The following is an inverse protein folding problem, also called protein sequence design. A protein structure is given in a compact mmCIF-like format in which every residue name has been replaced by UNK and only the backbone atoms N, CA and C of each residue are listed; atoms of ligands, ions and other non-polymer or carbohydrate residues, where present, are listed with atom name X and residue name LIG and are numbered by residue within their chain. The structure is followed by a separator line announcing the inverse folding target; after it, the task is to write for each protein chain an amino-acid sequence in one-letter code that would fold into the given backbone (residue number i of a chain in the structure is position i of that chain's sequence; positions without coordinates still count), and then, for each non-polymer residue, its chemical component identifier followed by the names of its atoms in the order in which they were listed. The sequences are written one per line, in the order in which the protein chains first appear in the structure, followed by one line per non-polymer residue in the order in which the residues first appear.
data_IF_332323845525
#
_entry.id   IF_332323845525
#
_cell.length_a   1.000
_cell.length_b   1.000
_cell.length_c   1.000
_cell.angle_alpha   90.00
_cell.angle_beta   90.00
_cell.angle_gamma   90.00
#
_symmetry.space_group_name_H-M   'P 1'
#
loop_
_entity.id
_entity.type
_entity.pdbx_description
1 polymer ?
#
# COMPACT_ATOMS: atom_id res chain seq x y z
N UNK A 1 -17.69 -10.47 14.24
CA UNK A 1 -17.81 -10.65 12.78
C UNK A 1 -16.40 -11.35 12.74
N UNK A 2 -16.66 -12.99 11.70
CA UNK A 2 -15.42 -13.67 12.15
C UNK A 2 -14.62 -12.97 10.95
N UNK A 3 -13.35 -13.11 10.95
CA UNK A 3 -12.28 -12.42 9.70
C UNK A 3 -12.44 -12.89 8.36
N UNK A 4 -12.77 -14.23 8.32
CA UNK A 4 -12.91 -14.89 6.90
C UNK A 4 -13.69 -14.02 6.18
N UNK A 5 -14.90 -13.14 6.83
CA UNK A 5 -16.12 -12.33 6.71
C UNK A 5 -15.95 -11.00 5.70
N UNK A 6 -14.65 -10.28 6.87
CA UNK A 6 -14.04 -9.12 6.27
C UNK A 6 -13.46 -8.97 4.94
N UNK A 7 -13.50 -7.82 4.78
CA UNK A 7 -12.84 -6.90 3.36
C UNK A 7 -11.11 -7.08 3.83
N UNK A 8 -10.66 -7.52 2.94
CA UNK A 8 -8.93 -7.66 3.30
C UNK A 8 -8.67 -5.97 3.82
N UNK A 9 -8.80 -5.21 2.56
CA UNK A 9 -8.67 -3.67 2.92
C UNK A 9 -9.09 -3.41 4.55
N UNK A 10 -10.31 -3.74 5.70
CA UNK A 10 -10.79 -3.45 6.43
C UNK A 10 -9.56 -3.95 7.35
N UNK A 11 -9.36 -5.42 7.44
CA UNK A 11 -8.40 -6.07 8.16
C UNK A 11 -7.14 -5.94 8.26
N UNK A 12 -6.57 -4.80 6.80
CA UNK A 12 -5.40 -4.25 6.75
C UNK A 12 -5.30 -3.39 7.87
N UNK A 13 -6.13 -2.27 7.35
CA UNK A 13 -6.08 -1.11 8.64
C UNK A 13 -6.36 -1.51 10.10
N UNK A 14 -7.06 -2.82 10.31
CA UNK A 14 -7.44 -2.90 11.80
C UNK A 14 -6.51 -3.89 12.59
N UNK A 15 -5.69 -4.90 11.88
CA UNK A 15 -4.78 -5.69 12.32
C UNK A 15 -3.58 -5.32 12.06
N UNK A 16 -2.62 -4.78 13.02
CA UNK A 16 -1.04 -4.30 12.97
C UNK A 16 -0.67 -5.66 12.13
N UNK A 17 0.21 -5.24 11.00
CA UNK A 17 1.17 -5.83 10.18
C UNK A 17 0.16 -7.04 9.42
N UNK A 18 -1.03 -7.19 9.08
CA UNK A 18 -1.93 -7.74 8.46
C UNK A 18 -1.48 -7.77 6.62
N UNK A 19 -1.37 -6.16 6.47
CA UNK A 19 -0.85 -6.10 5.33
C UNK A 19 0.93 -6.83 4.79
N UNK A 20 1.38 -7.00 5.68
CA UNK A 20 2.83 -8.34 5.36
C UNK A 20 2.07 -9.24 5.23
N UNK A 21 1.27 -10.16 6.21
CA UNK A 21 0.75 -11.44 6.05
C UNK A 21 0.47 -11.69 4.13
N UNK A 22 -0.75 -10.43 4.26
CA UNK A 22 -1.31 -10.47 3.08
C UNK A 22 -0.70 -10.89 1.57
N UNK A 23 0.78 -10.07 1.33
CA UNK A 23 2.16 -9.96 0.51
C UNK A 23 2.39 -11.56 1.20
N UNK A 24 2.52 -11.82 2.10
CA UNK A 24 3.04 -13.44 2.08
C UNK A 24 2.32 -14.44 1.77
N UNK A 25 0.65 -14.20 1.24
CA UNK A 25 0.50 -14.46 0.57
C UNK A 25 -0.01 -14.54 -0.93
N UNK A 26 0.78 -13.02 -1.32
CA UNK A 26 0.10 -12.47 -2.20
C UNK A 26 -0.91 -12.06 -2.41
N UNK A 27 -1.71 -11.60 -1.64
CA UNK A 27 -3.12 -11.37 -1.47
C UNK A 27 -3.15 -9.78 -1.75
N UNK A 28 -3.99 -9.14 -2.72
CA UNK A 28 -4.39 -7.87 -2.90
C UNK A 28 -5.05 -7.30 -2.33
N UNK A 29 -4.57 -6.88 -1.17
CA UNK A 29 -5.59 -5.65 0.35
C UNK A 29 -5.63 -4.21 -0.44
N UNK A 30 -4.86 -3.85 -1.57
CA UNK A 30 -4.70 -2.18 -1.82
C UNK A 30 -5.98 -2.02 -3.26
N UNK A 31 -5.69 -2.65 -4.27
CA UNK A 31 -6.26 -2.63 -5.10
C UNK A 31 -7.60 -3.51 -4.79
N UNK A 32 -7.67 -4.83 -4.73
CA UNK A 32 -8.83 -5.94 -4.34
C UNK A 32 -9.58 -5.65 -2.99
N UNK A 33 -9.05 -4.60 -2.06
CA UNK A 33 -9.33 -4.40 -0.64
C UNK A 33 -10.65 -4.94 -0.48
N UNK A 34 -12.00 -4.62 -1.43
CA UNK A 34 -12.90 -4.72 -1.04
C UNK A 34 -13.38 -6.75 -1.03
N UNK A 35 -12.37 -7.35 -1.68
CA UNK A 35 -12.84 -8.56 -1.40
C UNK A 35 -12.70 -9.10 -0.41
N UNK A 36 -13.70 -10.20 0.39
CA UNK A 36 -13.39 -11.12 1.71
C UNK A 36 -12.16 -11.85 1.91
N UNK A 37 -11.72 -11.98 2.86
CA UNK A 37 -10.57 -13.11 3.06
C UNK A 37 -11.21 -14.70 2.92
N UNK A 38 -12.14 -14.83 2.81
CA UNK A 38 -12.64 -16.09 2.48
C UNK A 38 -12.53 -16.02 0.66
N UNK A 39 -13.00 -15.41 0.17
CA UNK A 39 -12.68 -14.92 -1.52
C UNK A 39 -11.19 -15.33 -1.84
N UNK A 40 -10.36 -14.66 -1.06
CA UNK A 40 -8.91 -14.22 -1.65
C UNK A 40 -7.95 -15.22 -1.04
N UNK A 41 -8.59 -16.03 -0.57
CA UNK A 41 -8.05 -17.37 0.21
C UNK A 41 -8.19 -18.52 -0.82
N UNK A 42 -9.58 -18.43 -1.32
CA UNK A 42 -10.08 -19.83 -1.78
C UNK A 42 -9.48 -19.11 -3.29
N UNK A 43 -9.19 -18.58 -4.13
CA UNK A 43 -8.56 -18.18 -5.67
C UNK A 43 -7.19 -18.43 -5.02
N UNK A 44 -6.75 -18.39 -4.33
CA UNK A 44 -5.21 -19.18 -4.10
C UNK A 44 -5.47 -20.93 -3.65
N UNK A 45 -6.21 -21.19 -3.49
CA UNK A 45 -6.33 -22.85 -2.98
C UNK A 45 -5.68 -22.51 -1.62
N UNK A 46 -5.68 -21.22 -0.50
CA UNK A 46 -5.12 -21.25 0.60
C UNK A 46 -5.99 -21.87 1.86
N UNK A 47 -5.63 -22.64 2.67
CA UNK A 47 -6.56 -22.87 3.98
C UNK A 47 -6.73 -21.03 4.79
N UNK A 48 -8.45 -21.05 4.42
CA UNK A 48 -8.63 -19.47 5.26
C UNK A 48 -8.41 -19.93 6.74
N UNK A 49 -8.63 -20.95 7.13
CA UNK A 49 -8.42 -20.76 8.57
C UNK A 49 -7.12 -20.95 9.23
N UNK A 50 -6.00 -21.00 8.44
CA UNK A 50 -4.56 -20.81 9.18
C UNK A 50 -4.25 -19.48 9.34
N UNK A 51 -5.03 -18.60 8.73
CA UNK A 51 -4.89 -17.31 7.67
C UNK A 51 -5.43 -16.82 9.26
N UNK A 52 -6.41 -17.08 9.19
CA UNK A 52 -7.02 -16.47 10.24
C UNK A 52 -6.25 -16.83 12.09
N UNK A 53 -6.04 -17.75 12.23
CA UNK A 53 -5.32 -18.33 13.40
C UNK A 53 -4.24 -16.91 13.41
N UNK A 54 -3.28 -16.98 12.30
CA UNK A 54 -2.39 -15.83 11.91
C UNK A 54 -2.44 -14.62 12.43
N UNK A 55 -3.72 -14.07 11.87
CA UNK A 55 -4.40 -12.81 11.76
C UNK A 55 -4.96 -12.19 13.71
N UNK A 56 -5.56 -13.36 14.16
CA UNK A 56 -5.57 -13.14 15.48
C UNK A 56 -4.40 -13.10 16.51
N UNK A 57 -3.44 -13.88 15.80
CA UNK A 57 -2.18 -13.35 16.94
C UNK A 57 -1.84 -12.00 16.18
N UNK A 58 -1.95 -11.80 15.40
CA UNK A 58 -1.26 -10.24 15.20
C UNK A 58 -2.14 -9.29 15.67
N UNK A 59 -3.40 -9.58 16.26
CA UNK A 59 -4.88 -8.77 16.57
C UNK A 59 -4.51 -8.89 18.34
N UNK A 60 -3.71 -9.29 18.73
CA UNK A 60 -3.34 -9.21 19.95
C UNK A 60 -2.44 -7.68 20.30
N UNK A 61 -1.53 -7.65 19.31
CA UNK A 61 -0.64 -6.00 19.21
C UNK A 61 -1.74 -4.91 19.26
N UNK A 62 -1.58 -3.95 20.04
CA UNK A 62 -2.15 -2.64 19.49
C UNK A 62 -1.94 -2.23 18.45
N UNK A 63 -2.49 -1.39 17.72
CA UNK A 63 -2.47 -0.27 16.70
C UNK A 63 -2.13 1.16 17.10
N UNK A 64 -0.81 0.94 16.35
CA UNK A 64 0.24 2.38 16.83
C UNK A 64 -0.67 3.28 16.34
N UNK A 65 -1.62 3.53 15.33
CA UNK A 65 -2.07 4.69 14.37
C UNK A 65 -3.41 3.94 13.80
N UNK A 66 -4.42 4.61 14.45
CA UNK A 66 -5.73 4.39 13.44
C UNK A 66 -5.93 5.53 12.52
N UNK A 67 -5.33 5.29 11.45
CA UNK A 67 -5.90 6.00 10.00
C UNK A 67 -7.04 6.33 9.66
N UNK A 68 -8.36 5.30 10.05
CA UNK A 68 -9.52 5.48 9.75
C UNK A 68 -10.28 6.46 10.67
N UNK A 69 -9.96 6.96 11.53
CA UNK A 69 -10.43 8.11 12.37
C UNK A 69 -9.65 9.74 12.46
N UNK A 70 -8.20 9.41 11.52
CA UNK A 70 -7.42 10.71 11.58
C UNK A 70 -8.27 11.24 10.03
N UNK A 71 -7.86 12.71 10.36
CA UNK A 71 -8.29 14.27 9.74
C UNK A 71 -7.75 13.71 8.61
N UNK A 72 -8.74 14.26 7.17
CA UNK A 72 -7.81 13.88 5.72
C UNK A 72 -6.43 14.66 5.68
N UNK A 73 -6.53 15.94 6.18
CA UNK A 73 -5.22 16.34 6.13
C UNK A 73 -3.85 15.71 6.57
N UNK A 74 -4.21 15.49 7.94
CA UNK A 74 -3.02 14.62 8.39
C UNK A 74 -3.31 13.40 7.81
N UNK A 75 -3.61 12.59 6.64
CA UNK A 75 -3.50 11.22 5.98
C UNK A 75 -2.68 12.09 4.83
N UNK A 76 -3.19 12.58 4.62
CA UNK A 76 -2.40 13.29 3.08
C UNK A 76 -1.14 13.93 3.64
N UNK A 77 -0.65 14.53 4.28
CA UNK A 77 0.52 14.93 4.86
C UNK A 77 1.75 13.55 4.90
N UNK A 78 0.91 12.62 5.82
CA UNK A 78 1.08 11.59 5.39
C UNK A 78 1.77 10.73 4.95
N UNK A 79 0.81 10.49 3.66
CA UNK A 79 1.43 9.60 2.70
C UNK A 79 2.27 10.67 1.75
N UNK A 80 2.47 12.08 1.76
CA UNK A 80 3.62 12.92 0.91
C UNK A 80 4.93 12.01 1.73
N UNK A 81 5.30 12.69 2.95
CA UNK A 81 6.35 12.41 3.38
C UNK A 81 6.45 11.15 3.59
N UNK A 82 5.88 10.12 4.04
CA UNK A 82 5.95 8.66 4.30
C UNK A 82 6.02 7.79 3.17
N UNK A 83 5.59 8.23 2.16
CA UNK A 83 5.29 7.30 0.99
C UNK A 83 5.81 7.90 -0.42
N UNK A 84 5.25 9.34 -0.32
CA UNK A 84 5.57 10.15 -2.40
C UNK A 84 7.20 10.31 -1.95
N UNK A 85 7.89 11.19 -1.20
CA UNK A 85 8.96 11.49 -1.32
C UNK A 85 9.68 10.50 -0.80
N UNK A 86 9.47 9.76 -0.06
CA UNK A 86 10.28 8.13 0.17
C UNK A 86 10.59 7.10 -1.32
N UNK A 87 9.37 7.36 -2.32
CA UNK A 87 9.29 6.74 -3.37
C UNK A 87 10.33 7.62 -4.53
N UNK A 88 10.50 9.11 -4.05
CA UNK A 88 11.19 10.00 -5.10
C UNK A 88 12.68 9.48 -4.44
N UNK A 89 13.00 9.43 -3.10
CA UNK A 89 14.12 8.28 -2.99
C UNK A 89 14.52 6.80 -3.68
N UNK A 90 13.78 6.16 -3.18
CA UNK A 90 13.93 4.45 -3.25
C UNK A 90 13.80 4.50 -5.15
N UNK A 91 13.19 4.88 -5.74
CA UNK A 91 13.56 4.22 -7.41
C UNK A 91 14.57 4.56 -8.26
N UNK A 92 14.79 5.85 -7.81
CA UNK A 92 15.83 6.15 -8.26
C UNK A 92 17.46 5.51 -7.95
N UNK A 93 17.90 5.11 -6.72
CA UNK A 93 18.31 4.09 -6.16
C UNK A 93 18.64 2.95 -6.62
N UNK A 94 17.13 2.34 -6.65
CA UNK A 94 16.57 0.70 -7.37
C UNK A 94 17.41 0.75 -8.71
N UNK A 95 17.22 1.38 -9.79
CA UNK A 95 17.49 1.89 -11.03
C UNK A 95 18.57 1.52 -11.17
N UNK A 96 19.69 2.20 -10.19
CA UNK A 96 20.90 2.62 -10.34
C UNK A 96 21.78 0.78 -10.30
N UNK A 97 21.06 0.43 -9.02
CA UNK A 97 21.37 -1.10 -8.41
C UNK A 97 20.84 -1.79 -9.56
N UNK A 98 19.98 -2.04 -10.56
CA UNK A 98 19.49 -2.67 -11.44
C UNK A 98 20.34 -2.70 -12.48
N UNK A 99 20.58 -1.23 -13.27
CA UNK A 99 21.66 -0.53 -14.23
C UNK A 99 22.83 -1.63 -13.73
N UNK A 100 23.30 -1.15 -12.32
CA UNK A 100 24.72 -2.01 -12.21
C UNK A 100 24.44 -3.70 -12.20
N UNK A 101 23.78 -4.35 -11.98
CA UNK A 101 23.64 -5.52 -12.09
C UNK A 101 22.82 -6.39 -13.46
N UNK A 102 22.21 -5.92 -14.18
CA UNK A 102 21.97 -6.09 -15.55
C UNK A 102 23.57 -5.94 -16.69
N UNK A 103 24.53 -5.19 -15.76
CA UNK A 103 25.37 -4.73 -16.93
C UNK A 103 26.82 -5.53 -16.36
N UNK A 104 27.27 -5.74 -15.28
CA UNK A 104 27.91 -6.48 -14.71
C UNK A 104 28.13 -8.26 -14.54
N UNK A 105 26.11 -8.43 -14.85
CA UNK A 105 26.03 -9.77 -14.63
C UNK A 105 25.25 -10.46 -15.99
N UNK A 106 25.40 -9.45 -17.41
CA UNK A 106 24.64 -9.73 -18.50
C UNK A 106 24.95 -11.51 -19.39
N UNK A 107 26.02 -12.04 -18.61
CA UNK A 107 25.64 -13.37 -19.16
C UNK A 107 25.52 -14.39 -18.26
N UNK A 108 25.03 -13.86 -17.02
CA UNK A 108 24.17 -15.00 -15.99
C UNK A 108 22.99 -15.17 -16.43
N UNK A 109 22.77 -17.02 -16.59
CA UNK A 109 21.52 -17.09 -16.95
C UNK A 109 20.00 -16.79 -16.35
N UNK A 110 20.45 -16.15 -14.83
CA UNK A 110 19.50 -15.73 -14.06
C UNK A 110 19.40 -14.12 -13.62
N UNK A 111 20.11 -13.43 -14.63
CA UNK A 111 19.94 -11.97 -14.72
C UNK A 111 18.63 -11.43 -15.10
N UNK A 112 18.35 -10.46 -14.06
CA UNK A 112 16.81 -10.16 -14.27
C UNK A 112 17.16 -9.08 -15.25
N UNK A 113 16.77 -9.00 -17.01
CA UNK A 113 16.87 -8.53 -17.95
C UNK A 113 16.24 -7.91 -18.11
N UNK A 114 16.42 -6.61 -18.18
CA UNK A 114 14.62 -5.63 -18.69
C UNK A 114 14.70 -4.97 -16.94
N UNK A 115 14.98 -5.10 -15.80
CA UNK A 115 14.14 -4.74 -14.43
C UNK A 115 14.43 -3.77 -14.46
N UNK A 116 15.75 -2.54 -15.42
CA UNK A 116 16.35 -1.15 -15.28
C UNK A 116 15.00 -0.43 -15.98
N UNK A 117 14.36 -1.35 -17.25
CA UNK A 117 13.62 -0.37 -17.91
C UNK A 117 12.10 -0.58 -16.96
N UNK A 118 11.87 -2.02 -16.67
CA UNK A 118 10.12 -1.77 -16.05
C UNK A 118 10.19 -0.54 -14.67
N UNK A 119 11.66 -0.51 -13.89
CA UNK A 119 11.71 0.15 -12.79
C UNK A 119 11.46 1.88 -13.29
N UNK A 120 11.73 2.07 -14.24
CA UNK A 120 12.04 3.28 -14.95
C UNK A 120 11.37 3.91 -15.23
N UNK A 121 10.22 2.76 -15.88
CA UNK A 121 8.46 3.40 -16.10
C UNK A 121 7.98 3.66 -14.96
N UNK A 122 7.57 2.22 -14.44
CA UNK A 122 7.16 2.79 -12.70
C UNK A 122 7.50 3.97 -12.07
N UNK A 123 9.10 4.54 -12.05
CA UNK A 123 8.94 6.02 -11.64
C UNK A 123 8.63 7.22 -12.74
N UNK A 124 8.84 7.30 -13.80
CA UNK A 124 7.74 8.05 -14.51
C UNK A 124 6.61 7.91 -14.30
N UNK A 125 5.88 6.79 -13.95
CA UNK A 125 4.23 6.18 -14.06
C UNK A 125 3.88 7.51 -12.87
N UNK A 126 4.40 6.93 -11.64
CA UNK A 126 4.51 7.28 -10.28
C UNK A 126 4.90 8.38 -9.89
N UNK A 127 5.99 9.08 -10.76
CA UNK A 127 6.14 10.49 -10.40
C UNK A 127 5.06 11.35 -11.13
N UNK A 128 4.32 11.09 -12.13
CA UNK A 128 3.40 11.78 -13.02
C UNK A 128 2.14 11.97 -11.86
N UNK A 129 2.02 10.55 -11.78
CA UNK A 129 0.94 10.52 -10.10
C UNK A 129 0.45 11.31 -9.26
N UNK A 130 1.76 10.94 -8.30
CA UNK A 130 2.12 12.31 -7.57
C UNK A 130 1.81 13.36 -7.28
N UNK A 131 2.76 13.94 -8.21
CA UNK A 131 2.23 15.39 -8.67
C UNK A 131 0.62 15.67 -8.73
N UNK A 132 0.31 15.31 -9.76
CA UNK A 132 -1.08 14.96 -10.02
C UNK A 132 -1.94 15.22 -8.41
N UNK A 133 -1.85 14.29 -7.48
CA UNK A 133 -1.75 14.43 -6.58
C UNK A 133 -2.21 15.61 -5.50
N UNK A 134 -0.32 15.65 -5.45
CA UNK A 134 -0.21 16.86 -4.63
C UNK A 134 -0.22 18.53 -5.63
N UNK A 135 -0.25 18.38 -6.42
CA UNK A 135 -0.55 19.48 -6.78
C UNK A 135 -2.62 19.88 -7.00
N UNK A 136 -3.28 18.87 -6.99
CA UNK A 136 -4.93 18.97 -7.66
C UNK A 136 -5.64 18.04 -6.32
N UNK A 137 -5.66 17.30 -6.19
CA UNK A 137 -6.39 16.38 -5.86
C UNK A 137 -6.37 16.81 -3.85
N UNK A 138 -5.31 16.32 -3.61
CA UNK A 138 -4.57 16.74 -1.77
C UNK A 138 -5.11 17.83 -1.93
N UNK A 139 -4.79 19.13 -2.39
CA UNK A 139 -5.55 20.97 -2.21
C UNK A 139 -6.87 20.56 -1.84
N UNK A 140 -7.63 20.23 -3.38
CA UNK A 140 -9.23 19.97 -3.05
C UNK A 140 -10.12 19.52 -1.88
N UNK A 141 -9.19 18.17 -1.26
CA UNK A 141 -9.78 17.44 -0.50
C UNK A 141 -9.12 18.24 0.95
N UNK A 142 -8.10 18.73 0.68
CA UNK A 142 -8.15 19.77 2.20
C UNK A 142 -8.84 20.75 2.18
N UNK A 143 -9.49 21.25 1.20
CA UNK A 143 -10.35 22.60 1.37
C UNK A 143 -12.19 22.09 1.32
N UNK A 144 -12.29 21.06 0.91
CA UNK A 144 -13.76 20.56 1.04
C UNK A 144 -13.76 20.37 2.32
N UNK A 145 -12.71 19.50 2.64
CA UNK A 145 -12.86 18.82 4.19
C UNK A 145 -12.28 19.82 5.43
N UNK A 146 -11.95 21.08 4.96
CA UNK A 146 -11.65 22.25 6.32
C UNK A 146 -12.51 22.36 7.15
N UNK A 147 -12.50 22.04 8.74
CA UNK A 147 -13.51 22.85 9.77
C UNK A 147 -14.07 24.17 9.22
N UNK A 148 -15.26 24.18 8.25
CA UNK A 148 -15.88 25.01 8.10
C UNK A 148 -16.20 26.33 9.55
N UNK A 149 -15.65 27.27 9.54
CA UNK A 149 -16.03 28.30 10.91
C UNK A 149 -17.59 28.24 10.54
N UNK A 150 -18.20 27.93 10.86
CA UNK A 150 -19.86 27.87 11.23
C UNK A 150 -20.34 27.52 9.81
N UNK A 151 -20.81 25.80 10.38
CA UNK A 151 -21.53 24.99 9.28
C UNK A 151 -22.09 23.62 9.28
N UNK A 152 -23.06 23.35 10.38
CA UNK A 152 -23.65 22.02 10.24
C UNK A 152 -22.73 20.87 9.77
N UNK A 153 -22.74 19.72 10.06
CA UNK A 153 -22.44 18.32 9.80
C UNK A 153 -23.97 18.04 9.26
N UNK A 154 -24.27 17.26 7.86
CA UNK A 154 -25.49 16.64 7.48
C UNK A 154 -24.87 15.41 7.20
#
# INVERSE_FOLDING_TARGET
MAFRDQPLGELALTIPRASALFRQYDMDYCCGGKQTLARAASRKALDVAVIEAELAKLAEQPLSRDWRTAPLAEIIDHIIVRYHDRHREQLPELILQATKVERVHADKPNVPKGLTKYLTMLHQELSSHMMKEEQILFPMIKQEWAPRPGGRSA
#
